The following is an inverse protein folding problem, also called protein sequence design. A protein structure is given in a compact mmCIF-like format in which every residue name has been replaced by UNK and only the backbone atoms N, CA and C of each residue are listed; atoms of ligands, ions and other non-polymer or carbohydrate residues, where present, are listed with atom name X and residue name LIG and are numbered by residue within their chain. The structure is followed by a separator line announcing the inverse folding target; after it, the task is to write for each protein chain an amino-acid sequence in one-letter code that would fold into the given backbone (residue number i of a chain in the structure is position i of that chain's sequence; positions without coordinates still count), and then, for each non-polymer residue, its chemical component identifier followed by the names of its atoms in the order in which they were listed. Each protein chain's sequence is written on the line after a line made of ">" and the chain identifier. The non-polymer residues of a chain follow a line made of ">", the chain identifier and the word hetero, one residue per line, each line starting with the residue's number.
data_IF_609348705977
#
_entry.id   IF_609348705977
#
_cell.length_a   1.000
_cell.length_b   1.000
_cell.length_c   1.000
_cell.angle_alpha   90.00
_cell.angle_beta   90.00
_cell.angle_gamma   90.00
#
_symmetry.space_group_name_H-M   'P 1'
#
loop_
_entity.id
_entity.type
_entity.pdbx_description
1 polymer ?
#
# COMPACT_ATOMS: atom_id res chain seq x y z
N UNK A 1 40.06 13.31 41.02
CA UNK A 1 39.81 13.36 39.70
C UNK A 1 40.47 12.97 38.80
N UNK A 2 40.98 11.50 38.99
CA UNK A 2 41.74 11.32 37.96
C UNK A 2 41.19 10.93 36.66
N UNK A 3 40.07 11.25 36.32
CA UNK A 3 39.10 10.04 35.59
C UNK A 3 38.32 11.59 34.44
N UNK A 4 38.65 13.09 35.08
CA UNK A 4 37.72 14.00 34.28
C UNK A 4 37.77 14.54 32.88
N UNK A 5 39.43 14.17 32.50
CA UNK A 5 40.18 14.65 31.41
C UNK A 5 39.22 13.29 30.58
N UNK A 6 39.71 11.76 30.70
CA UNK A 6 39.31 11.06 29.96
C UNK A 6 37.32 10.85 29.50
N UNK A 7 36.26 11.27 30.95
CA UNK A 7 35.32 11.98 30.36
C UNK A 7 34.65 12.78 29.37
N UNK A 8 35.63 13.91 29.85
CA UNK A 8 35.64 14.88 28.67
C UNK A 8 35.63 14.24 27.14
N UNK A 9 36.82 13.68 26.70
CA UNK A 9 37.56 13.49 25.51
C UNK A 9 36.27 12.46 25.00
N UNK A 10 35.82 11.20 25.95
CA UNK A 10 34.88 10.81 25.12
C UNK A 10 33.55 11.44 24.88
N UNK A 11 33.02 12.44 25.28
CA UNK A 11 31.85 13.48 25.85
C UNK A 11 32.14 13.80 24.16
N UNK A 12 33.15 14.83 24.10
CA UNK A 12 33.36 15.26 22.98
C UNK A 12 33.60 15.04 22.01
N UNK A 13 34.43 13.63 21.72
CA UNK A 13 34.14 12.73 20.53
C UNK A 13 32.99 12.12 20.72
N UNK A 14 31.93 11.68 21.35
CA UNK A 14 30.42 11.69 20.56
C UNK A 14 29.87 12.67 20.40
N UNK A 15 30.01 13.82 20.47
CA UNK A 15 29.41 14.92 20.15
C UNK A 15 29.63 15.13 18.58
N UNK A 16 30.99 14.72 18.99
CA UNK A 16 31.35 15.62 17.01
C UNK A 16 31.02 14.48 16.04
N UNK A 17 30.82 13.25 16.46
CA UNK A 17 30.26 12.10 15.24
C UNK A 17 29.46 11.84 15.47
N UNK A 18 27.86 12.62 16.48
CA UNK A 18 26.75 12.65 15.98
C UNK A 18 26.18 13.83 15.01
N UNK A 19 26.85 15.13 15.27
CA UNK A 19 27.16 16.16 14.50
C UNK A 19 26.78 15.71 13.37
N UNK A 20 28.13 15.40 13.09
CA UNK A 20 28.25 14.67 11.68
C UNK A 20 27.56 13.66 10.53
N UNK A 21 26.84 12.88 11.39
CA UNK A 21 25.70 12.21 10.85
C UNK A 21 24.14 12.60 10.60
N UNK A 22 23.89 13.67 11.46
CA UNK A 22 22.89 14.47 11.41
C UNK A 22 23.41 15.36 10.22
N UNK A 23 24.02 16.02 9.69
CA UNK A 23 24.19 17.39 8.95
C UNK A 23 24.44 16.24 7.59
N UNK A 24 25.07 15.45 7.87
CA UNK A 24 24.94 14.38 6.30
C UNK A 24 23.63 13.24 6.07
N UNK A 25 22.36 13.24 6.70
CA UNK A 25 21.30 12.78 6.47
C UNK A 25 20.21 14.31 5.56
N UNK A 26 20.62 15.49 6.53
CA UNK A 26 19.52 16.23 5.89
C UNK A 26 20.26 17.40 4.84
N UNK A 27 21.47 17.26 4.70
CA UNK A 27 22.42 17.64 3.17
C UNK A 27 22.05 16.32 2.01
N UNK A 28 21.83 15.00 2.39
CA UNK A 28 21.35 14.33 1.60
C UNK A 28 20.26 14.00 1.21
N UNK A 29 19.42 14.24 2.04
CA UNK A 29 17.96 14.36 1.43
C UNK A 29 17.80 15.65 0.80
N UNK A 30 18.40 16.86 1.41
CA UNK A 30 18.18 18.15 0.28
C UNK A 30 18.53 17.28 -1.31
N UNK A 31 19.98 17.36 -1.23
CA UNK A 31 20.85 16.74 -2.56
C UNK A 31 19.87 15.51 -3.64
N UNK A 32 19.13 15.25 -2.52
CA UNK A 32 18.04 14.03 -3.31
C UNK A 32 17.43 14.98 -4.07
N UNK A 33 16.42 15.46 -3.43
CA UNK A 33 15.00 16.33 -3.76
C UNK A 33 15.87 17.14 -5.09
N UNK A 34 16.66 17.83 -4.91
CA UNK A 34 17.11 19.19 -5.90
C UNK A 34 17.52 18.56 -7.07
N UNK A 35 18.07 17.38 -7.11
CA UNK A 35 18.65 16.27 -8.18
C UNK A 35 17.38 15.71 -9.13
N UNK A 36 16.59 15.47 -8.16
CA UNK A 36 15.08 14.98 -8.85
C UNK A 36 14.44 15.87 -9.59
N UNK A 37 14.53 17.37 -9.13
CA UNK A 37 13.53 18.15 -9.69
C UNK A 37 14.56 18.74 -10.92
N UNK A 38 15.54 18.56 -11.01
CA UNK A 38 16.27 18.69 -11.90
C UNK A 38 16.34 17.91 -13.44
N UNK A 39 15.77 16.76 -13.04
CA UNK A 39 15.62 15.61 -13.96
C UNK A 39 14.68 15.78 -14.94
N UNK A 40 13.43 16.68 -14.46
CA UNK A 40 12.26 16.69 -15.25
C UNK A 40 12.52 17.96 -16.42
N UNK A 41 12.91 18.00 -17.50
CA UNK A 41 12.69 18.86 -18.56
C UNK A 41 11.59 20.26 -18.23
N UNK A 42 11.56 21.51 -18.11
CA UNK A 42 10.78 22.32 -17.59
C UNK A 42 9.87 22.79 -18.26
N UNK A 43 9.91 22.50 -19.85
CA UNK A 43 9.05 22.74 -20.95
C UNK A 43 7.58 22.03 -21.60
N UNK A 44 7.27 20.90 -20.46
CA UNK A 44 6.16 20.09 -20.47
C UNK A 44 5.14 20.28 -19.42
N UNK A 45 4.43 21.64 -19.35
CA UNK A 45 3.07 21.32 -18.51
C UNK A 45 2.01 20.27 -18.16
N UNK A 46 2.53 19.02 -19.40
CA UNK A 46 1.64 17.91 -18.89
C UNK A 46 2.55 17.01 -17.86
N UNK A 47 3.69 17.41 -17.34
CA UNK A 47 4.42 16.09 -16.29
C UNK A 47 4.47 16.50 -14.97
N UNK A 48 3.34 17.20 -14.74
CA UNK A 48 3.23 17.84 -13.10
C UNK A 48 1.78 17.16 -12.75
N UNK A 49 1.26 16.82 -13.98
CA UNK A 49 -0.14 15.75 -13.46
C UNK A 49 0.34 14.93 -12.71
N UNK A 50 0.29 14.92 -11.53
CA UNK A 50 -0.08 13.14 -10.34
C UNK A 50 -0.89 12.51 -11.37
N UNK A 51 -1.37 12.61 -12.59
CA UNK A 51 -2.57 11.35 -13.29
C UNK A 51 -1.55 10.57 -14.10
N UNK A 52 0.13 11.26 -14.21
CA UNK A 52 1.08 10.18 -15.36
C UNK A 52 1.54 9.30 -14.40
N UNK A 53 1.60 9.04 -13.20
CA UNK A 53 2.34 7.87 -12.42
C UNK A 53 0.95 6.70 -12.46
N UNK A 54 -0.06 6.83 -12.51
CA UNK A 54 -1.12 5.75 -13.35
C UNK A 54 -1.30 5.54 -14.66
N UNK A 55 -0.03 5.57 -15.38
CA UNK A 55 -0.28 5.43 -16.66
C UNK A 55 -0.96 4.29 -17.09
N UNK A 56 -1.99 4.29 -17.86
CA UNK A 56 -2.35 3.37 -18.86
C UNK A 56 -2.02 1.81 -19.68
N UNK A 57 -2.69 1.16 -18.84
CA UNK A 57 -3.08 -0.20 -18.93
C UNK A 57 -4.75 -0.16 -20.05
N UNK A 58 -4.18 0.84 -21.25
CA UNK A 58 -5.96 0.54 -21.91
C UNK A 58 -5.71 -0.88 -22.43
N UNK A 59 -6.59 -1.97 -21.75
CA UNK A 59 -7.73 -2.80 -22.23
C UNK A 59 -8.86 -2.56 -23.04
N UNK A 60 -8.22 -2.47 -24.21
CA UNK A 60 -9.58 -2.44 -25.24
C UNK A 60 -10.45 -3.32 -25.19
N UNK A 61 -10.94 -4.09 -24.18
CA UNK A 61 -12.47 -4.55 -24.03
C UNK A 61 -13.34 -4.02 -23.88
N UNK A 62 -14.23 -4.11 -24.83
CA UNK A 62 -15.52 -3.67 -24.73
C UNK A 62 -16.42 -4.60 -23.66
N UNK A 63 -16.37 -3.96 -22.59
CA UNK A 63 -16.63 -4.59 -21.28
C UNK A 63 -17.49 -4.02 -20.66
N UNK A 64 -18.86 -4.88 -21.08
CA UNK A 64 -20.64 -4.25 -20.47
C UNK A 64 -19.82 -4.69 -18.91
N UNK A 65 -19.70 -4.20 -17.94
CA UNK A 65 -19.29 -4.08 -16.63
C UNK A 65 -20.79 -3.71 -16.51
N UNK A 66 -21.51 -4.17 -15.87
CA UNK A 66 -22.36 -3.68 -14.85
C UNK A 66 -21.70 -3.40 -13.93
N UNK A 67 -22.13 -2.28 -13.43
CA UNK A 67 -21.13 -1.42 -12.56
C UNK A 67 -21.98 -2.28 -11.20
N UNK A 68 -21.10 -2.46 -9.99
CA UNK A 68 -21.18 -2.93 -8.81
C UNK A 68 -22.21 -2.22 -8.06
N UNK A 69 -21.72 -0.63 -8.27
CA UNK A 69 -22.39 0.60 -7.92
C UNK A 69 -22.77 0.88 -6.31
N UNK A 70 -22.10 -0.09 -5.42
CA UNK A 70 -21.90 -0.30 -3.86
C UNK A 70 -20.88 0.63 -3.19
N UNK A 71 -21.47 1.54 -2.40
CA UNK A 71 -20.47 2.10 -1.56
C UNK A 71 -19.57 1.43 -0.73
N UNK A 72 -18.72 2.00 0.12
CA UNK A 72 -17.96 1.53 1.10
C UNK A 72 -18.27 0.90 2.35
N UNK A 73 -19.50 1.62 2.95
CA UNK A 73 -20.80 1.13 3.96
C UNK A 73 -21.22 -0.05 3.53
N UNK A 74 -21.79 0.06 2.82
CA UNK A 74 -23.04 -0.88 1.80
C UNK A 74 -22.12 -2.16 2.07
N UNK A 75 -20.86 -2.51 2.03
CA UNK A 75 -20.03 -3.50 2.28
C UNK A 75 -19.37 -4.57 3.21
N UNK A 76 -19.91 -3.49 4.58
CA UNK A 76 -19.15 -3.97 5.64
C UNK A 76 -20.28 -5.17 6.28
N UNK A 77 -20.05 -6.40 6.73
CA UNK A 77 -20.33 -7.15 6.94
C UNK A 77 -20.99 -8.31 6.03
N UNK A 78 -20.41 -7.91 5.27
CA UNK A 78 -20.99 -8.62 3.76
C UNK A 78 -20.09 -9.67 3.03
N UNK A 79 -20.73 -10.91 2.91
CA UNK A 79 -19.87 -11.78 2.09
C UNK A 79 -18.97 -11.18 0.85
N UNK A 80 -18.08 -10.73 0.46
CA UNK A 80 -17.58 -10.52 -0.88
C UNK A 80 -16.87 -10.90 -1.51
N UNK A 81 -16.48 -11.79 -2.50
CA UNK A 81 -15.93 -12.64 -3.60
C UNK A 81 -14.80 -11.85 -4.13
N UNK A 82 -13.61 -11.67 -4.05
CA UNK A 82 -12.25 -11.17 -5.01
C UNK A 82 -11.78 -12.19 -5.70
N UNK A 83 -12.17 -12.04 -7.39
CA UNK A 83 -11.56 -13.34 -8.22
C UNK A 83 -10.54 -12.35 -8.98
N UNK A 84 -9.17 -13.10 -8.63
CA UNK A 84 -7.98 -12.40 -9.22
C UNK A 84 -7.79 -14.02 -10.50
N UNK A 85 -6.77 -13.73 -11.43
CA UNK A 85 -7.01 -14.68 -12.27
C UNK A 85 -6.41 -15.83 -12.04
N UNK A 86 -5.19 -16.23 -10.87
CA UNK A 86 -4.82 -17.36 -10.37
C UNK A 86 -5.29 -17.43 -9.33
N UNK A 87 -6.12 -16.98 -8.47
CA UNK A 87 -6.99 -17.13 -7.62
C UNK A 87 -8.07 -16.25 -6.75
N UNK A 88 -9.03 -17.27 -6.25
CA UNK A 88 -9.94 -15.93 -5.56
C UNK A 88 -10.10 -16.40 -4.07
N UNK A 89 -10.74 -15.28 -3.38
CA UNK A 89 -10.81 -15.50 -1.75
C UNK A 89 -12.12 -14.47 -1.64
N UNK A 90 -13.01 -15.43 -0.87
CA UNK A 90 -14.09 -14.41 0.01
C UNK A 90 -13.89 -13.62 1.44
N UNK A 91 -14.16 -12.98 1.38
CA UNK A 91 -13.71 -11.63 2.19
C UNK A 91 -14.73 -11.55 2.71
N UNK A 92 -14.86 -11.02 4.21
CA UNK A 92 -15.63 -10.20 5.17
C UNK A 92 -15.01 -9.31 5.66
N UNK A 93 -15.34 -7.89 5.61
CA UNK A 93 -15.07 -7.28 5.99
C UNK A 93 -15.92 -6.54 7.25
N UNK A 94 -15.37 -6.60 8.64
CA UNK A 94 -16.32 -6.58 9.48
C UNK A 94 -15.94 -4.48 10.14
N UNK A 95 -14.67 -4.34 9.99
CA UNK A 95 -15.03 -2.55 10.29
C UNK A 95 -13.51 -2.32 9.43
N UNK A 96 -13.17 -0.79 9.72
CA UNK A 96 -12.14 -0.11 9.41
C UNK A 96 -10.86 -1.03 9.43
N UNK A 97 -11.09 -1.74 11.05
CA UNK A 97 -9.49 -2.52 11.94
C UNK A 97 -9.88 -4.07 11.42
N UNK A 98 -10.80 -4.57 11.18
CA UNK A 98 -11.09 -5.64 11.13
C UNK A 98 -11.51 -6.71 9.94
N UNK A 99 -10.91 -7.85 9.55
CA UNK A 99 -11.60 -8.45 8.25
C UNK A 99 -11.32 -9.62 8.46
N UNK A 100 -11.88 -10.87 7.89
CA UNK A 100 -11.70 -12.35 7.91
C UNK A 100 -12.13 -12.49 6.09
N UNK A 101 -11.18 -13.87 5.68
CA UNK A 101 -10.80 -13.95 4.78
C UNK A 101 -10.88 -15.57 4.45
N UNK A 102 -11.37 -16.43 3.45
CA UNK A 102 -10.98 -17.37 3.29
C UNK A 102 -10.45 -17.73 1.46
N UNK A 103 -9.93 -18.58 1.22
CA UNK A 103 -9.27 -19.15 0.21
C UNK A 103 -10.30 -19.76 -0.94
N UNK A 104 -10.53 -20.37 -1.72
CA UNK A 104 -11.31 -21.29 -2.46
C UNK A 104 -11.41 -22.33 -2.31
N UNK A 105 -10.00 -23.16 -1.56
CA UNK A 105 -10.42 -24.55 -0.62
C UNK A 105 -11.25 -24.00 1.01
N UNK A 106 -11.45 -23.30 1.32
CA UNK A 106 -12.12 -22.38 2.44
C UNK A 106 -10.69 -23.10 3.83
N UNK A 107 -9.79 -22.80 3.40
CA UNK A 107 -8.78 -22.67 4.30
C UNK A 107 -9.08 -20.53 4.57
N UNK A 108 -9.14 -21.63 5.96
CA UNK A 108 -9.52 -19.81 6.52
C UNK A 108 -8.37 -18.81 6.68
N UNK A 109 -8.10 -17.91 6.52
CA UNK A 109 -7.33 -16.39 7.26
C UNK A 109 -7.83 -16.29 8.54
N UNK A 110 -7.00 -16.50 9.54
CA UNK A 110 -7.80 -15.88 10.75
C UNK A 110 -8.14 -14.49 10.68
N UNK A 111 -8.82 -13.87 11.72
CA UNK A 111 -9.43 -12.56 11.57
C UNK A 111 -8.04 -11.85 11.48
N UNK A 112 -7.93 -10.97 10.63
CA UNK A 112 -6.92 -10.23 10.31
C UNK A 112 -7.33 -8.78 10.56
N UNK A 113 -6.02 -8.40 11.80
CA UNK A 113 -6.28 -6.47 12.24
C UNK A 113 -5.68 -6.09 10.83
N UNK A 114 -6.31 -4.71 10.42
CA UNK A 114 -6.13 -3.67 9.01
C UNK A 114 -6.17 -2.93 9.56
N UNK A 115 -5.65 -2.20 8.45
CA UNK A 115 -5.44 -0.63 8.19
C UNK A 115 -6.69 0.00 6.90
N UNK A 116 -7.32 0.35 6.75
CA UNK A 116 -8.84 0.59 5.66
C UNK A 116 -8.22 2.60 5.44
N UNK A 117 -7.80 2.78 4.40
CA UNK A 117 -8.17 3.97 4.15
C UNK A 117 -8.84 4.03 3.22
N UNK A 118 -10.06 4.95 3.30
CA UNK A 118 -11.51 5.34 2.42
C UNK A 118 -10.87 6.36 1.84
N UNK A 119 -10.90 6.08 0.49
CA UNK A 119 -10.28 7.01 -1.01
C UNK A 119 -11.20 7.95 -1.04
N UNK A 120 -12.45 7.38 -1.34
CA UNK A 120 -13.70 8.00 -1.39
C UNK A 120 -15.06 7.12 -0.63
N UNK A 121 -16.47 7.74 -1.01
CA UNK A 121 -17.87 6.43 -0.69
C UNK A 121 -17.41 5.47 -1.58
N UNK A 122 -16.66 4.71 -2.80
CA UNK A 122 -16.83 3.44 -3.28
C UNK A 122 -15.73 2.88 -3.50
N UNK A 123 -14.44 3.59 -2.84
CA UNK A 123 -12.67 3.16 -3.12
C UNK A 123 -12.34 2.95 -1.56
N UNK A 124 -11.28 1.89 -1.63
CA UNK A 124 -10.71 1.36 -0.42
C UNK A 124 -9.83 1.59 -0.60
N UNK A 125 -8.38 1.76 0.41
CA UNK A 125 -7.19 0.94 -0.18
C UNK A 125 -6.95 0.05 1.69
N UNK A 126 -7.32 -1.12 1.71
CA UNK A 126 -7.12 -1.86 2.76
C UNK A 126 -5.46 -2.77 2.51
N UNK A 127 -4.99 -2.65 4.12
CA UNK A 127 -3.29 -3.54 4.39
C UNK A 127 -3.64 -3.73 5.66
N UNK A 128 -2.74 -5.01 5.48
CA UNK A 128 -2.71 -6.24 6.63
C UNK A 128 -1.29 -7.19 6.89
N UNK A 129 -0.91 -7.63 7.89
CA UNK A 129 0.28 -8.95 7.81
C UNK A 129 -0.36 -9.62 7.91
N UNK A 130 -0.17 -11.41 6.89
CA UNK A 130 -0.93 -12.21 7.23
C UNK A 130 -0.06 -13.06 8.18
N UNK A 131 -0.48 -14.18 8.67
CA UNK A 131 0.12 -15.25 9.91
C UNK A 131 2.12 -15.39 9.25
N UNK A 132 1.97 -15.89 7.51
CA UNK A 132 3.26 -16.21 7.20
C UNK A 132 3.87 -14.92 7.08
N UNK A 133 4.01 -14.00 7.64
CA UNK A 133 4.67 -12.48 7.13
C UNK A 133 4.32 -12.27 6.03
N UNK A 134 3.22 -12.52 5.08
CA UNK A 134 3.03 -11.76 4.09
C UNK A 134 2.36 -10.38 4.47
N UNK A 135 2.93 -9.44 3.57
CA UNK A 135 2.59 -8.10 3.81
C UNK A 135 1.46 -7.88 2.85
N UNK A 136 -0.01 -7.55 2.84
CA UNK A 136 -0.68 -7.14 1.67
C UNK A 136 -1.48 -6.01 1.70
N UNK A 137 -1.55 -5.54 0.29
CA UNK A 137 -2.15 -4.27 -0.09
C UNK A 137 -3.27 -4.16 -1.04
N UNK A 138 -4.61 -4.07 -0.64
CA UNK A 138 -5.51 -4.23 -1.69
C UNK A 138 -6.17 -2.86 -2.04
N UNK A 139 -6.00 -2.33 -3.17
CA UNK A 139 -7.23 -1.19 -3.42
C UNK A 139 -8.79 -1.91 -4.09
N UNK A 140 -9.61 -1.75 -3.71
CA UNK A 140 -10.87 -2.09 -3.87
C UNK A 140 -11.93 -1.25 -4.55
N UNK A 141 -12.31 -1.14 -6.01
CA UNK A 141 -13.46 -0.23 -6.50
C UNK A 141 -14.77 -0.90 -6.35
N UNK A 142 -15.42 -0.29 -5.56
CA UNK A 142 -16.82 -1.08 -5.34
C UNK A 142 -17.97 -0.96 -6.22
N UNK A 143 -17.75 0.71 -6.99
CA UNK A 143 -18.68 1.05 -7.82
C UNK A 143 -18.56 0.43 -9.22
N UNK A 144 -17.01 0.63 -9.71
CA UNK A 144 -16.85 -0.53 -10.94
C UNK A 144 -16.39 -1.85 -10.82
N UNK A 145 -16.43 -2.29 -9.19
CA UNK A 145 -15.99 -3.70 -9.21
C UNK A 145 -14.55 -4.01 -9.53
N UNK A 146 -13.93 -3.67 -9.32
CA UNK A 146 -12.27 -3.88 -9.73
C UNK A 146 -11.83 -4.04 -8.41
N UNK A 147 -10.34 -4.84 -8.60
CA UNK A 147 -9.87 -4.60 -7.43
C UNK A 147 -8.34 -4.80 -7.74
N UNK A 148 -7.01 -4.29 -7.16
CA UNK A 148 -5.91 -4.61 -7.28
C UNK A 148 -5.84 -4.50 -6.43
N UNK A 149 -4.46 -5.46 -6.25
CA UNK A 149 -3.75 -6.34 -4.94
C UNK A 149 -1.90 -5.84 -4.88
N UNK A 150 -1.20 -5.77 -4.61
CA UNK A 150 0.07 -6.29 -3.84
C UNK A 150 0.34 -6.89 -2.55
N UNK A 151 0.89 -8.14 -2.64
CA UNK A 151 1.73 -9.24 -2.19
C UNK A 151 3.15 -9.06 -1.51
N UNK A 152 3.70 -8.56 -0.58
CA UNK A 152 4.97 -8.17 -0.54
C UNK A 152 5.25 -9.84 0.54
N UNK A 153 5.81 -11.05 0.06
CA UNK A 153 6.67 -12.16 0.87
C UNK A 153 7.67 -11.98 1.58
N UNK A 154 8.20 -12.10 2.95
CA UNK A 154 9.39 -12.53 2.96
C UNK A 154 10.32 -12.54 2.43
N UNK A 155 10.34 -13.55 1.18
CA UNK A 155 11.65 -14.02 0.59
C UNK A 155 11.80 -12.60 -0.02
N UNK A 156 10.93 -11.24 -0.30
CA UNK A 156 11.19 -10.29 -0.81
C UNK A 156 10.55 -9.63 -2.07
N UNK A 157 9.65 -10.95 -2.49
CA UNK A 157 8.85 -11.19 -3.93
C UNK A 157 7.57 -10.57 -3.81
N UNK A 158 7.51 -9.50 -4.88
CA UNK A 158 6.10 -8.38 -5.24
C UNK A 158 5.12 -9.22 -6.06
N UNK A 159 4.04 -9.98 -5.46
CA UNK A 159 3.33 -10.08 -6.66
C UNK A 159 2.11 -9.23 -7.08
N UNK A 160 2.16 -7.77 -8.14
CA UNK A 160 0.89 -7.75 -8.47
C UNK A 160 0.00 -8.54 -8.79
N UNK A 161 -1.53 -8.26 -8.09
CA UNK A 161 -2.76 -9.10 -9.01
C UNK A 161 -3.45 -7.99 -8.83
N UNK A 162 -4.59 -8.62 -10.37
CA UNK A 162 -5.95 -7.77 -10.64
C UNK A 162 -7.03 -8.63 -11.00
N UNK A 163 -8.28 -7.95 -10.42
CA UNK A 163 -9.06 -8.51 -10.30
C UNK A 163 -10.65 -8.27 -10.56
N UNK A 164 -11.76 -9.00 -10.24
CA UNK A 164 -13.38 -8.20 -10.10
C UNK A 164 -13.37 -8.89 -8.73
N UNK A 165 -14.56 -7.96 -8.43
CA UNK A 165 -15.15 -8.06 -7.16
C UNK A 165 -16.79 -8.43 -7.30
N UNK A 166 -17.57 -9.28 -6.55
CA UNK A 166 -18.85 -10.12 -6.66
C UNK A 166 -19.29 -9.78 -5.65
N UNK A 167 -20.61 -9.84 -5.50
CA UNK A 167 -21.26 -9.98 -4.33
C UNK A 167 -21.43 -11.59 -4.21
N UNK A 168 -21.76 -12.33 -3.20
CA UNK A 168 -21.57 -13.73 -3.21
C UNK A 168 -23.18 -13.79 -3.04
N UNK A 169 -23.99 -14.51 -3.88
CA UNK A 169 -25.15 -14.51 -3.79
C UNK A 169 -25.87 -15.82 -2.61
#
# INVERSE_FOLDING_TARGET
>A
MKYLKSILIVITVNLCLTYNMIAQSEQGYILGIKNFEKSFPSENSGWDSYDNLYMNRHFDGKVNQNKLGLNTKEIIGKEIVYEYGIFSMTMVIESDSSLYWKDQNGEDGSNQKINTIHINNFKTLLSWVETDNTFVTMYSDFNEGKSSAFLYRENGSITPVEGIIKMKK
#
